data_IF_206851894059
#
_entry.id   IF_206851894059
#
_cell.length_a   1.000
_cell.length_b   1.000
_cell.length_c   1.000
_cell.angle_alpha   90.00
_cell.angle_beta   90.00
_cell.angle_gamma   90.00
#
_symmetry.space_group_name_H-M   'P 1'
#
loop_
_entity.id
_entity.type
_entity.pdbx_description
1 polymer ?
#
# COMPACT_ATOMS: atom_id res chain seq x y z
N UNK A 1 7.27 -11.05 -13.63
CA UNK A 1 6.96 -11.63 -12.64
C UNK A 1 5.78 -10.51 -11.78
N UNK A 2 4.46 -11.30 -11.59
CA UNK A 2 3.50 -10.65 -10.98
C UNK A 2 2.60 -10.06 -9.70
N UNK A 3 2.47 -9.10 -9.59
CA UNK A 3 2.15 -8.04 -8.46
C UNK A 3 0.97 -7.96 -8.27
N UNK A 4 0.52 -8.11 -7.19
CA UNK A 4 -0.77 -7.19 -6.18
C UNK A 4 -0.34 -6.56 -4.96
N UNK A 5 -1.04 -5.33 -5.26
CA UNK A 5 -1.08 -4.87 -3.69
C UNK A 5 -2.40 -4.34 -3.24
N UNK A 6 -2.84 -4.95 -1.84
CA UNK A 6 -4.02 -4.00 -1.18
C UNK A 6 -3.33 -3.13 -0.05
N UNK A 7 -3.70 -2.33 -0.03
CA UNK A 7 -3.30 -1.36 1.14
C UNK A 7 -4.49 -0.57 2.03
N UNK A 8 -4.58 -0.38 3.04
CA UNK A 8 -5.59 -0.28 3.79
C UNK A 8 -4.73 0.97 4.70
N UNK A 9 -5.16 2.34 5.18
CA UNK A 9 -4.51 3.36 5.93
C UNK A 9 -5.59 4.45 6.21
N UNK A 10 -5.64 4.74 7.75
CA UNK A 10 -6.37 6.03 8.24
C UNK A 10 -5.19 6.20 9.18
N UNK A 11 -5.83 7.99 9.44
CA UNK A 11 -5.38 8.31 10.55
C UNK A 11 -6.62 8.61 11.22
N UNK A 12 -6.17 8.01 12.30
CA UNK A 12 -6.83 8.26 14.12
C UNK A 12 -6.33 9.28 14.74
N UNK A 13 -6.72 10.43 14.91
CA UNK A 13 -7.18 10.94 16.44
C UNK A 13 -6.64 10.23 17.68
N UNK A 14 -5.46 10.80 18.16
CA UNK A 14 -5.52 10.11 20.07
C UNK A 14 -6.35 10.99 20.34
N UNK A 15 -7.35 10.97 21.18
CA UNK A 15 -7.93 11.46 21.98
C UNK A 15 -7.46 12.46 23.03
N UNK A 16 -7.73 13.66 23.24
CA UNK A 16 -7.02 14.79 23.98
C UNK A 16 -5.82 15.25 23.38
N UNK A 17 -5.11 14.41 22.30
CA UNK A 17 -4.08 15.14 21.98
C UNK A 17 -4.28 16.01 20.17
N UNK A 18 -3.39 16.76 19.94
CA UNK A 18 -3.35 17.50 18.38
C UNK A 18 -2.55 15.90 17.54
N UNK A 19 -2.40 15.57 17.65
CA UNK A 19 -1.04 14.09 17.29
C UNK A 19 -2.17 13.21 16.55
N UNK A 20 -2.25 13.31 15.33
CA UNK A 20 -2.94 11.98 14.61
C UNK A 20 -1.74 11.02 13.89
N UNK A 21 -2.25 9.86 14.56
CA UNK A 21 -1.62 8.51 14.17
C UNK A 21 -1.99 7.84 12.98
N UNK A 22 -1.20 7.93 11.87
CA UNK A 22 -1.40 7.00 10.68
C UNK A 22 -1.50 5.70 11.13
N UNK A 23 -2.06 4.74 10.98
CA UNK A 23 -2.47 3.07 10.87
C UNK A 23 -2.76 2.80 10.02
N UNK A 24 -2.05 1.48 9.24
CA UNK A 24 -2.54 0.76 8.20
C UNK A 24 -1.85 -0.61 7.87
N UNK A 25 -2.62 -1.64 6.82
CA UNK A 25 -2.12 -2.45 6.46
C UNK A 25 -1.84 -2.69 5.65
N UNK A 26 -0.85 -3.64 5.02
CA UNK A 26 -0.19 -3.99 3.66
C UNK A 26 0.04 -5.38 3.32
N UNK A 27 -1.08 -5.90 2.32
CA UNK A 27 -0.91 -7.11 1.57
C UNK A 27 -0.59 -6.94 -0.17
N UNK A 28 0.80 -7.92 0.04
CA UNK A 28 1.25 -7.61 -1.30
C UNK A 28 1.01 -9.25 -1.72
N UNK A 29 0.87 -9.48 -2.87
CA UNK A 29 1.15 -10.69 -3.82
C UNK A 29 2.23 -11.20 -4.98
N UNK A 30 3.04 -11.55 -4.87
CA UNK A 30 4.23 -11.49 -5.56
C UNK A 30 4.15 -13.13 -6.52
N UNK A 31 4.04 -13.20 -7.61
CA UNK A 31 3.94 -14.88 -7.98
C UNK A 31 3.01 -15.47 -7.41
N UNK A 32 1.80 -14.68 -6.89
CA UNK A 32 0.74 -15.72 -6.27
C UNK A 32 1.44 -15.94 -4.82
N UNK A 33 2.53 -15.61 -3.83
CA UNK A 33 3.00 -15.55 -2.77
C UNK A 33 2.50 -14.60 -2.02
N UNK A 34 1.57 -14.72 -0.80
CA UNK A 34 0.73 -14.08 -0.56
C UNK A 34 1.79 -13.36 0.80
N UNK A 35 1.80 -12.18 1.28
CA UNK A 35 2.57 -11.56 2.41
C UNK A 35 1.75 -10.10 2.85
N UNK A 36 1.72 -10.22 4.12
CA UNK A 36 0.87 -9.17 4.72
C UNK A 36 1.82 -8.48 6.26
N UNK A 37 1.40 -7.38 6.20
CA UNK A 37 2.12 -6.55 7.76
C UNK A 37 1.37 -5.73 7.90
N UNK A 38 0.99 -4.78 9.08
CA UNK A 38 0.28 -3.21 9.68
C UNK A 38 1.68 -2.60 10.15
N UNK A 39 1.13 -1.65 10.10
CA UNK A 39 2.10 -0.48 10.34
C UNK A 39 1.87 0.89 10.54
N UNK A 40 2.31 1.68 11.31
CA UNK A 40 1.92 2.74 12.24
C UNK A 40 2.42 4.28 11.70
N UNK A 41 3.31 4.08 10.43
CA UNK A 41 4.68 4.89 10.05
C UNK A 41 4.20 5.61 8.74
N UNK A 42 2.68 5.59 9.13
CA UNK A 42 1.88 6.66 7.70
C UNK A 42 2.28 8.10 7.95
N UNK A 43 2.33 8.32 8.92
CA UNK A 43 2.32 9.73 9.52
C UNK A 43 1.22 10.46 9.78
N UNK A 44 0.91 11.61 9.19
CA UNK A 44 -0.88 12.15 9.41
C UNK A 44 -1.40 11.95 7.79
N UNK A 45 -1.85 10.83 7.51
CA UNK A 45 -2.66 10.15 6.21
C UNK A 45 -3.90 10.65 6.75
N UNK A 46 -4.67 11.03 5.57
CA UNK A 46 -6.13 11.07 5.44
C UNK A 46 -6.73 9.58 5.66
N UNK A 47 -7.55 8.90 4.34
CA UNK A 47 -8.12 7.56 4.48
C UNK A 47 -7.79 7.35 3.09
N UNK A 48 -7.09 6.24 3.28
CA UNK A 48 -6.89 5.02 1.77
C UNK A 48 -7.49 3.71 1.68
N UNK A 49 -7.70 3.52 0.56
CA UNK A 49 -8.20 1.88 0.43
C UNK A 49 -7.96 1.79 -0.46
N UNK A 50 -6.76 0.77 -1.17
CA UNK A 50 -6.13 1.00 -2.21
C UNK A 50 -6.07 -0.89 -2.76
N UNK A 51 -6.51 -1.49 -3.92
CA UNK A 51 -6.51 -2.82 -4.15
C UNK A 51 -6.20 -2.68 -5.60
N UNK A 52 -4.99 -3.10 -6.17
CA UNK A 52 -4.80 -2.95 -7.35
C UNK A 52 -4.92 -4.47 -8.02
N UNK A 53 -5.45 -3.87 -9.12
CA UNK A 53 -5.39 -5.47 -10.31
C UNK A 53 -3.59 -6.12 -10.59
N UNK A 54 -3.97 -7.11 -10.93
CA UNK A 54 -2.64 -7.71 -10.86
C UNK A 54 -1.59 -7.12 -12.18
N UNK A 55 -0.32 -7.33 -11.92
CA UNK A 55 0.14 -6.27 -13.08
C UNK A 55 1.65 -6.79 -12.80
N UNK A 56 1.82 -7.50 -14.01
CA UNK A 56 3.07 -8.07 -14.78
C UNK A 56 4.40 -7.01 -15.05
N UNK A 57 5.27 -7.14 -14.17
CA UNK A 57 6.37 -6.19 -13.83
C UNK A 57 7.35 -6.67 -15.22
N UNK A 58 7.64 -8.01 -15.38
CA UNK A 58 8.75 -8.37 -16.45
C UNK A 58 9.40 -8.91 -15.06
N UNK A 59 10.38 -9.71 -16.26
CA UNK A 59 11.46 -10.29 -15.57
C UNK A 59 12.63 -9.74 -14.81
N UNK A 60 12.57 -9.05 -13.34
CA UNK A 60 13.48 -8.08 -12.65
C UNK A 60 15.19 -9.55 -12.69
N UNK A 61 16.34 -8.49 -12.67
CA UNK A 61 17.73 -9.56 -12.20
C UNK A 61 17.45 -10.47 -11.34
N UNK A 62 18.05 -11.37 -11.68
CA UNK A 62 17.75 -12.65 -10.71
C UNK A 62 17.25 -12.30 -9.42
N UNK A 63 18.90 -11.61 -8.83
CA UNK A 63 18.83 -11.00 -7.20
C UNK A 63 18.40 -10.38 -6.72
N UNK A 64 17.79 -9.99 -7.87
CA UNK A 64 16.17 -8.63 -7.24
C UNK A 64 14.70 -9.66 -7.26
N UNK A 65 14.69 -10.39 -8.29
CA UNK A 65 13.58 -11.20 -8.32
C UNK A 65 13.51 -12.60 -7.22
N UNK A 66 15.08 -12.80 -6.59
CA UNK A 66 14.80 -13.70 -5.72
C UNK A 66 14.67 -12.92 -4.17
N UNK A 67 15.30 -11.97 -3.81
CA UNK A 67 14.86 -10.62 -2.97
C UNK A 67 13.00 -10.65 -2.54
N UNK A 68 12.46 -10.71 -3.87
CA UNK A 68 11.62 -10.23 -3.82
C UNK A 68 10.26 -11.47 -3.89
N UNK A 69 11.03 -12.20 -4.15
CA UNK A 69 10.63 -13.62 -3.93
C UNK A 69 9.73 -14.57 -2.77
N UNK A 70 10.50 -14.02 -1.34
CA UNK A 70 10.12 -14.40 -0.41
C UNK A 70 10.69 -12.98 0.53
N UNK A 71 9.39 -12.82 0.89
CA UNK A 71 9.57 -11.22 1.81
C UNK A 71 9.46 -11.30 3.13
N UNK A 72 8.96 -13.01 3.88
CA UNK A 72 8.83 -13.30 5.19
C UNK A 72 10.21 -13.20 6.42
N UNK A 73 9.65 -12.10 7.45
CA UNK A 73 10.66 -11.30 8.11
C UNK A 73 11.54 -10.51 7.61
N UNK A 74 11.13 -9.72 6.69
CA UNK A 74 11.85 -9.31 5.85
C UNK A 74 11.57 -7.93 6.09
N UNK A 75 11.79 -6.75 6.57
CA UNK A 75 11.64 -5.44 6.00
C UNK A 75 11.44 -4.91 5.04
N UNK A 76 10.56 -4.16 4.69
CA UNK A 76 10.82 -3.95 3.41
C UNK A 76 9.35 -2.14 3.33
N UNK A 77 10.12 -1.52 2.37
CA UNK A 77 9.84 0.22 1.99
C UNK A 77 8.73 0.35 0.93
N UNK A 78 8.11 0.87 1.54
CA UNK A 78 6.93 1.16 0.46
C UNK A 78 6.72 3.03 0.15
N UNK A 79 7.03 2.93 -0.86
CA UNK A 79 6.01 4.54 -1.74
C UNK A 79 4.96 4.20 -2.46
N UNK A 80 3.59 4.71 -1.92
CA UNK A 80 2.93 4.38 -3.06
C UNK A 80 1.99 5.97 -3.32
N UNK A 81 2.04 6.48 -4.47
CA UNK A 81 1.80 7.49 -5.44
C UNK A 81 0.09 7.41 -5.80
N UNK A 82 -0.98 8.01 -5.57
CA UNK A 82 -2.28 7.71 -6.51
C UNK A 82 -2.50 9.18 -7.01
N UNK A 83 -3.06 9.14 -7.68
CA UNK A 83 -4.35 10.32 -8.10
C UNK A 83 -5.89 9.88 -6.65
N UNK A 84 -6.19 11.44 -6.88
CA UNK A 84 -8.10 10.75 -6.50
C UNK A 84 -8.65 9.97 -6.47
N UNK A 85 -9.63 9.28 -6.09
CA UNK A 85 -10.53 8.50 -6.63
C UNK A 85 -11.41 7.92 -5.31
N UNK A 86 -12.78 7.79 -6.01
CA UNK A 86 -13.58 7.04 -5.15
C UNK A 86 -14.05 5.48 -6.48
N UNK A 87 -14.61 4.10 -5.30
CA UNK A 87 -14.58 2.96 -6.27
C UNK A 87 -13.72 2.41 -7.33
N UNK A 88 -13.35 3.10 -8.09
CA UNK A 88 -12.94 2.55 -9.67
C UNK A 88 -12.16 3.47 -10.12
N UNK A 89 -10.96 3.52 -11.05
CA UNK A 89 -10.86 4.08 -12.05
C UNK A 89 -9.11 5.01 -11.16
N UNK A 90 -9.10 4.24 -10.28
CA UNK A 90 -7.36 4.74 -9.84
C UNK A 90 -6.93 4.41 -10.34
N UNK A 91 -5.42 5.27 -10.10
CA UNK A 91 -3.99 4.97 -10.84
C UNK A 91 -3.36 5.06 -9.63
N UNK A 92 -2.24 4.56 -9.38
CA UNK A 92 -1.28 4.06 -8.31
C UNK A 92 0.23 3.65 -8.96
N UNK A 93 1.30 4.53 -8.47
CA UNK A 93 2.96 3.86 -8.94
C UNK A 93 3.13 3.56 -6.91
N UNK A 94 3.68 2.19 -7.09
CA UNK A 94 3.86 1.49 -6.31
C UNK A 94 5.64 1.35 -6.17
N UNK A 95 6.36 1.70 -5.34
CA UNK A 95 7.64 1.57 -5.53
C UNK A 95 8.06 0.79 -4.18
N UNK A 96 8.53 -0.69 -3.88
CA UNK A 96 8.98 -1.76 -3.12
C UNK A 96 10.55 -1.48 -2.69
N UNK A 97 11.07 -1.02 -1.76
CA UNK A 97 12.39 -1.34 -1.55
C UNK A 97 12.97 -2.22 -0.26
N UNK A 98 14.07 -3.28 -0.52
CA UNK A 98 14.75 -3.80 0.41
C UNK A 98 15.84 -3.83 0.20
N UNK A 99 16.32 -3.38 1.83
CA UNK A 99 18.04 -2.95 1.96
C UNK A 99 18.55 -4.67 2.07
N UNK A 100 20.00 -3.99 1.98
CA UNK A 100 20.73 -5.82 1.98
C UNK A 100 22.13 -4.94 2.26
N UNK A 101 22.79 -6.04 3.25
CA UNK A 101 24.20 -5.74 3.72
C UNK A 101 25.01 -6.33 2.69
N UNK A 102 26.01 -5.37 1.96
CA UNK A 102 26.33 -6.24 0.68
C UNK A 102 28.20 -5.84 1.12
N UNK A 103 29.08 -6.62 1.47
CA UNK A 103 30.76 -5.75 1.97
C UNK A 103 30.73 -4.82 2.52
N UNK A 104 29.87 -4.84 3.95
CA UNK A 104 29.83 -3.93 4.83
C UNK A 104 29.12 -2.48 4.29
N UNK A 105 28.16 -2.44 3.03
CA UNK A 105 27.43 -1.30 2.88
C UNK A 105 25.76 -1.96 3.08
N UNK A 106 24.88 -0.68 3.12
CA UNK A 106 23.57 -1.11 2.54
C UNK A 106 23.39 -0.69 1.65
N UNK A 107 22.75 -1.49 0.46
CA UNK A 107 22.34 -1.58 -0.68
C UNK A 107 20.67 -1.56 -0.90
N UNK A 108 20.15 -0.44 -1.57
CA UNK A 108 18.51 -0.64 -1.59
C UNK A 108 18.66 -1.03 -2.95
N UNK A 109 17.89 -2.30 -2.80
CA UNK A 109 17.02 -2.92 -4.17
C UNK A 109 15.43 -2.54 -4.38
N UNK A 110 15.46 -2.35 -5.30
CA UNK A 110 13.75 -1.81 -5.55
C UNK A 110 12.69 -2.78 -6.88
N UNK A 111 11.55 -2.55 -6.90
CA UNK A 111 10.98 -3.02 -7.59
C UNK A 111 9.84 -1.85 -7.47
N UNK A 112 9.49 -1.51 -9.02
CA UNK A 112 8.44 -0.60 -9.02
C UNK A 112 7.66 -0.69 -10.11
N UNK A 113 6.11 -0.38 -9.67
CA UNK A 113 5.07 -0.65 -10.83
C UNK A 113 3.59 0.20 -11.17
N UNK A 114 3.18 0.30 -11.80
CA UNK A 114 1.91 1.04 -12.10
C UNK A 114 0.61 0.56 -12.57
N UNK A 115 0.10 0.60 -11.27
CA UNK A 115 -1.54 0.26 -11.74
C UNK A 115 -2.37 1.49 -11.75
N UNK A 116 -3.11 0.76 -12.91
CA UNK A 116 -4.35 1.57 -13.49
C UNK A 116 -5.67 1.41 -13.90
N UNK A 117 -6.09 0.42 -13.00
CA UNK A 117 -7.26 0.10 -12.32
C UNK A 117 -7.68 -0.16 -11.21
N UNK A 118 -7.14 0.93 -10.23
CA UNK A 118 -7.10 0.81 -8.94
C UNK A 118 -8.54 0.51 -8.17
N UNK A 119 -8.78 -0.26 -7.59
CA UNK A 119 -10.03 -0.18 -6.67
C UNK A 119 -10.34 0.79 -5.67
N UNK A 120 -11.38 0.91 -4.81
CA UNK A 120 -11.24 1.63 -3.34
C UNK A 120 -11.20 3.16 -3.49
N UNK A 121 -10.75 3.85 -2.36
CA UNK A 121 -10.98 5.15 -1.75
C UNK A 121 -9.34 5.88 -1.61
N UNK A 122 -9.33 6.64 -2.04
CA UNK A 122 -7.79 7.59 -2.09
C UNK A 122 -8.15 8.95 -1.75
N UNK A 123 -8.37 9.85 -0.99
CA UNK A 123 -8.31 11.39 -0.58
C UNK A 123 -7.20 11.77 -0.08
N UNK A 124 -6.02 11.14 -0.17
CA UNK A 124 -5.06 11.23 -0.27
C UNK A 124 -3.78 12.49 -0.99
N UNK A 125 -3.99 13.34 -1.32
CA UNK A 125 -2.78 14.29 -1.79
C UNK A 125 -1.10 14.25 -2.01
N UNK A 126 -0.40 13.37 -0.82
CA UNK A 126 0.32 13.54 -0.96
C UNK A 126 1.19 11.74 -0.95
N UNK A 127 2.24 11.56 -1.63
CA UNK A 127 3.01 10.03 -1.63
C UNK A 127 2.96 9.12 -0.37
N UNK A 128 2.10 8.03 0.00
CA UNK A 128 2.16 7.59 1.64
C UNK A 128 3.50 6.37 1.58
N UNK A 129 4.61 7.28 2.37
CA UNK A 129 5.66 6.39 2.15
C UNK A 129 5.78 5.33 3.87
N UNK A 130 6.18 4.24 4.15
CA UNK A 130 6.45 3.68 5.50
C UNK A 130 7.18 2.34 5.22
N UNK A 131 7.74 1.66 5.91
CA UNK A 131 8.72 0.45 6.62
C UNK A 131 7.55 -0.38 7.15
N UNK A 132 7.89 -1.69 6.98
CA UNK A 132 7.20 -2.58 7.67
C UNK A 132 7.90 -3.54 7.52
N UNK A 133 8.14 -4.81 8.78
CA UNK A 133 8.43 -6.30 8.56
C UNK A 133 7.33 -7.20 8.24
N UNK A 134 7.49 -8.26 6.83
CA UNK A 134 6.38 -8.70 6.05
C UNK A 134 5.94 -10.04 6.53
N UNK A 135 5.15 -10.60 6.94
CA UNK A 135 4.82 -11.63 7.41
C UNK A 135 4.29 -12.75 6.16
N UNK A 136 4.28 -14.00 6.41
CA UNK A 136 3.90 -14.83 5.05
C UNK A 136 2.15 -15.01 5.64
N UNK A 137 1.33 -14.55 4.14
CA UNK A 137 -0.08 -15.20 4.48
C UNK A 137 -0.50 -16.25 4.67
N UNK A 138 -1.09 -17.10 5.58
CA UNK A 138 -1.83 -18.12 5.45
C UNK A 138 -2.92 -18.19 4.43
N UNK A 139 -2.52 -18.94 3.37
CA UNK A 139 -3.10 -18.81 1.77
C UNK A 139 -4.69 -18.76 1.85
N UNK A 140 -5.21 -17.00 1.76
CA UNK A 140 -6.32 -16.85 1.33
C UNK A 140 -5.79 -15.39 1.03
N UNK A 141 -6.43 -15.57 -0.61
CA UNK A 141 -6.08 -14.48 -1.34
C UNK A 141 -7.83 -13.41 -0.51
N UNK A 142 -6.94 -12.23 -0.15
CA UNK A 142 -8.10 -11.24 0.51
C UNK A 142 -8.78 -10.78 -0.73
N UNK A 143 -9.99 -10.81 -0.96
CA UNK A 143 -10.60 -9.43 -1.73
C UNK A 143 -11.71 -8.49 -1.56
N UNK A 144 -11.33 -7.02 -1.95
CA UNK A 144 -11.53 -6.58 -1.18
C UNK A 144 -13.50 -6.34 -1.10
N UNK A 145 -14.30 -7.34 -2.01
CA UNK A 145 -15.53 -7.88 -2.27
C UNK A 145 -16.30 -8.57 -0.86
N UNK A 146 -15.18 -8.73 0.19
CA UNK A 146 -15.67 -9.29 1.48
C UNK A 146 -15.33 -8.15 3.02
N UNK A 147 -14.74 -7.16 2.13
CA UNK A 147 -14.25 -6.16 3.48
C UNK A 147 -15.17 -4.81 3.75
N UNK A 148 -15.79 -4.24 2.67
CA UNK A 148 -16.20 -3.22 2.86
C UNK A 148 -17.78 -3.07 1.69
N UNK A 149 -18.81 -2.77 2.55
CA UNK A 149 -20.01 -2.80 1.63
C UNK A 149 -19.98 -1.65 1.06
N UNK A 150 -20.57 -1.18 0.24
CA UNK A 150 -20.58 -0.52 -0.96
C UNK A 150 -21.19 1.33 -0.12
N UNK A 151 -22.42 0.78 0.48
CA UNK A 151 -22.82 1.94 1.46
C UNK A 151 -22.23 2.83 2.08
N UNK A 152 -21.10 1.62 3.03
CA UNK A 152 -20.04 2.33 3.88
C UNK A 152 -19.29 3.15 3.44
N UNK A 153 -18.61 3.11 1.72
CA UNK A 153 -17.53 3.33 0.81
C UNK A 153 -18.36 4.87 0.60
N UNK A 154 -19.44 5.33 0.72
CA UNK A 154 -20.23 6.48 0.11
C UNK A 154 -20.27 7.48 1.44
N UNK A 155 -20.54 7.01 2.59
CA UNK A 155 -20.39 7.78 4.13
C UNK A 155 -19.43 8.14 4.51
N UNK A 156 -18.16 7.90 4.15
CA UNK A 156 -16.63 8.12 4.12
C UNK A 156 -16.13 9.19 3.41
N UNK A 157 -16.71 9.42 1.91
CA UNK A 157 -16.46 10.05 1.39
C UNK A 157 -17.26 11.54 1.89
N UNK A 158 -18.57 11.54 2.17
CA UNK A 158 -19.42 12.80 2.46
C UNK A 158 -19.02 13.06 4.17
N UNK A 159 -18.18 12.26 4.82
CA UNK A 159 -17.61 12.67 6.07
C UNK A 159 -15.89 13.15 6.25
N UNK A 160 -15.48 12.98 4.62
CA UNK A 160 -14.17 13.19 4.46
C UNK A 160 -14.03 15.01 4.50
N UNK A 161 -13.24 15.64 4.89
CA UNK A 161 -13.54 17.63 4.90
C UNK A 161 -13.39 18.03 3.35
N UNK A 162 -14.37 18.72 3.37
CA UNK A 162 -14.69 19.16 1.67
C UNK A 162 -13.08 19.78 1.44
N UNK A 163 -12.78 19.69 0.32
CA UNK A 163 -11.54 20.32 -0.15
C UNK A 163 -11.92 21.86 -0.52
N UNK A 164 -10.88 22.90 0.01
CA UNK A 164 -11.63 23.97 -0.10
C UNK A 164 -11.02 24.36 -1.55
N UNK A 165 -11.72 24.84 -2.65
CA UNK A 165 -11.32 24.77 -3.98
C UNK A 165 -10.63 25.68 -4.29
N UNK A 166 -9.65 25.61 -4.61
CA UNK A 166 -8.47 26.24 -5.61
C UNK A 166 -10.01 27.12 -6.96
N UNK A 167 -10.11 28.18 -6.49
CA UNK A 167 -10.47 29.41 -7.37
C UNK A 167 -9.34 29.82 -8.09
#
# INVERSE_FOLDING_TARGET
MIVKLLFFGEAVNIPSTTIGLGIGAVSVWIDGAGFTSATNDLGTLGYMLLETQEVDIGEPEPEVRDLFSNLHGQVVSYQIKTNLFVRSGGIARITMTRSVEQDGVLLDKSIEFQATDCRGISVVSNPVNFSTEMLQLERSVASLDEIVADDDLIAIVDAAPPTEGVG
#
